data_IF_699471233706
#
_entry.id   IF_699471233706
#
_cell.length_a   1.000
_cell.length_b   1.000
_cell.length_c   1.000
_cell.angle_alpha   90.00
_cell.angle_beta   90.00
_cell.angle_gamma   90.00
#
_symmetry.space_group_name_H-M   'P 1'
#
loop_
_entity.id
_entity.type
_entity.pdbx_description
1 polymer ?
#
# COMPACT_ATOMS: atom_id res chain seq x y z
N UNK A 1 -13.28 6.81 19.23
CA UNK A 1 -11.99 7.37 19.26
C UNK A 1 -10.61 6.54 19.10
N UNK A 2 -9.02 7.08 18.31
CA UNK A 2 -8.40 6.39 18.47
C UNK A 2 -7.27 6.24 19.35
N UNK A 3 -7.17 4.59 19.59
CA UNK A 3 -6.38 4.38 20.71
C UNK A 3 -5.01 4.75 20.93
N UNK A 4 -4.35 5.17 22.62
CA UNK A 4 -2.69 5.70 22.41
C UNK A 4 -2.02 5.20 21.24
N UNK A 5 -2.46 3.91 20.73
CA UNK A 5 -1.02 3.64 19.72
C UNK A 5 -1.52 3.92 18.16
N UNK A 6 -2.44 4.79 18.04
CA UNK A 6 -2.26 5.49 16.88
C UNK A 6 -1.63 6.57 16.68
N UNK A 7 -1.12 6.75 15.94
CA UNK A 7 0.18 7.87 15.02
C UNK A 7 0.24 8.12 13.69
N UNK A 8 0.15 9.07 13.25
CA UNK A 8 0.75 9.46 11.54
C UNK A 8 2.24 8.99 11.31
N UNK A 9 2.47 8.78 10.13
CA UNK A 9 3.99 8.32 9.80
C UNK A 9 3.87 8.68 8.11
N UNK A 10 5.56 8.20 7.66
CA UNK A 10 5.64 8.00 6.56
C UNK A 10 5.74 7.17 6.04
N UNK A 11 5.55 6.20 5.00
CA UNK A 11 5.57 5.20 4.56
C UNK A 11 6.68 5.12 3.34
N UNK A 12 7.97 4.95 3.02
CA UNK A 12 8.87 4.88 2.17
C UNK A 12 9.80 3.08 2.31
N UNK A 13 10.22 3.09 0.72
CA UNK A 13 11.27 2.31 0.61
C UNK A 13 12.68 3.04 0.80
N UNK A 14 13.89 2.16 0.90
CA UNK A 14 15.18 2.75 0.76
C UNK A 14 15.52 3.33 -1.01
N UNK A 15 14.79 2.29 -1.94
CA UNK A 15 15.56 2.89 -3.20
C UNK A 15 14.21 2.62 -4.09
N UNK A 16 13.38 2.71 -3.27
CA UNK A 16 11.74 3.03 -4.47
C UNK A 16 10.82 3.92 -3.62
N UNK A 17 10.13 4.66 -4.45
CA UNK A 17 9.06 5.53 -3.97
C UNK A 17 8.13 5.11 -3.89
N UNK A 18 7.12 5.01 -2.82
CA UNK A 18 5.84 4.12 -2.70
C UNK A 18 4.77 5.11 -2.22
N UNK A 19 3.95 5.13 -3.53
CA UNK A 19 2.61 6.48 -3.11
C UNK A 19 1.51 5.85 -4.03
N UNK A 20 0.58 6.81 -4.21
CA UNK A 20 -0.59 6.09 -5.26
C UNK A 20 -0.19 6.93 -6.55
N UNK A 21 -0.38 5.36 -7.31
CA UNK A 21 -0.01 5.47 -9.08
C UNK A 21 0.44 6.97 -9.63
N UNK A 22 -0.85 7.96 -9.08
CA UNK A 22 -1.16 9.04 -9.40
C UNK A 22 -0.44 10.17 -9.00
N UNK A 23 0.31 10.13 -8.24
CA UNK A 23 1.69 10.36 -7.79
C UNK A 23 2.81 9.91 -8.30
N UNK A 24 3.00 9.08 -8.09
CA UNK A 24 4.28 8.38 -9.00
C UNK A 24 4.76 8.76 -10.58
N UNK A 25 3.09 8.42 -11.24
CA UNK A 25 3.41 8.68 -12.80
C UNK A 25 2.80 9.63 -13.60
N UNK A 26 1.69 10.31 -12.30
CA UNK A 26 0.98 11.32 -12.99
C UNK A 26 -0.16 10.95 -13.06
N UNK A 27 -1.83 11.70 -13.33
CA UNK A 27 -3.10 11.62 -13.55
C UNK A 27 -3.53 11.88 -14.92
N UNK A 28 -3.92 10.87 -15.78
CA UNK A 28 -4.47 9.46 -15.25
C UNK A 28 -3.80 8.31 -15.22
N UNK A 29 -2.90 7.89 -14.24
CA UNK A 29 -2.10 6.43 -14.31
C UNK A 29 -2.97 5.26 -15.07
N UNK A 30 -3.18 5.07 -16.80
CA UNK A 30 -3.67 4.12 -17.47
C UNK A 30 -2.90 2.96 -17.53
N UNK A 31 -3.69 1.79 -17.69
CA UNK A 31 -3.34 0.40 -17.81
C UNK A 31 -4.09 -0.12 -18.56
N UNK A 32 -3.94 -0.91 -19.93
CA UNK A 32 -4.19 -1.62 -20.44
C UNK A 32 -3.91 -3.54 -20.16
N UNK A 33 -5.17 -3.80 -19.80
CA UNK A 33 -4.68 -5.05 -19.36
C UNK A 33 -5.24 -6.81 -19.57
N UNK A 34 -4.61 -7.75 -19.83
CA UNK A 34 -5.60 -8.95 -20.58
C UNK A 34 -5.72 -10.12 -19.26
N UNK A 35 -6.76 -10.20 -19.01
CA UNK A 35 -7.24 -11.21 -17.67
C UNK A 35 -7.72 -12.35 -18.14
N UNK A 36 -6.69 -13.61 -17.57
CA UNK A 36 -7.39 -15.08 -17.55
C UNK A 36 -8.20 -15.34 -16.73
N UNK A 37 -9.02 -15.86 -16.87
CA UNK A 37 -10.17 -17.07 -16.12
C UNK A 37 -10.15 -18.65 -16.02
N UNK A 38 -9.74 -19.21 -15.36
CA UNK A 38 -9.74 -20.73 -15.69
C UNK A 38 -8.59 -21.37 -16.67
N UNK A 39 -7.62 -20.71 -16.48
CA UNK A 39 -6.59 -21.09 -17.62
C UNK A 39 -6.59 -20.15 -19.22
N UNK A 40 -8.19 -19.46 -19.47
CA UNK A 40 -8.28 -19.04 -20.71
C UNK A 40 -8.05 -17.83 -20.62
N UNK A 41 -8.03 -17.34 -22.13
CA UNK A 41 -8.13 -15.80 -22.19
C UNK A 41 -9.31 -15.57 -22.44
N UNK A 42 -10.31 -14.41 -21.58
CA UNK A 42 -11.54 -14.01 -21.24
C UNK A 42 -11.77 -13.23 -22.31
N UNK A 43 -10.79 -12.58 -23.03
CA UNK A 43 -11.62 -11.39 -23.43
C UNK A 43 -10.68 -10.24 -24.12
N UNK A 44 -10.75 -9.18 -24.59
CA UNK A 44 -9.73 -8.29 -25.27
C UNK A 44 -9.41 -7.48 -24.18
N UNK A 45 -8.36 -6.94 -24.08
CA UNK A 45 -7.88 -5.83 -22.85
C UNK A 45 -8.45 -5.09 -22.82
N UNK A 46 -8.08 -4.71 -21.56
CA UNK A 46 -9.26 -3.71 -21.53
C UNK A 46 -8.41 -2.48 -20.29
N UNK A 47 -8.76 -1.42 -20.26
CA UNK A 47 -7.92 -0.16 -20.20
C UNK A 47 -8.56 0.40 -18.91
N UNK A 48 -7.85 0.58 -17.86
CA UNK A 48 -8.39 1.34 -16.91
C UNK A 48 -7.73 2.02 -16.05
N UNK A 49 -8.66 3.05 -15.65
CA UNK A 49 -7.94 4.29 -14.86
C UNK A 49 -7.11 3.53 -13.52
N UNK A 50 -6.08 3.31 -13.17
CA UNK A 50 -5.15 2.65 -11.67
C UNK A 50 -4.53 3.96 -11.03
N UNK A 51 -4.99 5.35 -11.34
CA UNK A 51 -4.47 6.38 -10.37
C UNK A 51 -4.63 6.39 -8.99
N UNK A 52 -5.76 5.38 -8.60
CA UNK A 52 -6.04 5.49 -6.64
C UNK A 52 -5.04 4.58 -6.06
N UNK A 53 -4.61 3.44 -7.29
CA UNK A 53 -4.13 2.25 -6.63
C UNK A 53 -2.56 2.42 -6.35
N UNK A 54 -1.88 2.00 -5.25
CA UNK A 54 -1.17 1.99 -4.46
C UNK A 54 0.04 1.09 -5.51
N UNK A 55 1.19 1.78 -5.53
CA UNK A 55 2.20 1.19 -6.75
C UNK A 55 3.98 1.66 -6.00
N UNK A 56 4.80 1.16 -6.95
CA UNK A 56 6.01 1.57 -6.65
C UNK A 56 6.59 1.82 -7.39
N UNK A 57 7.74 2.77 -7.14
CA UNK A 57 8.65 3.02 -8.69
C UNK A 57 9.91 3.22 -8.00
N UNK A 58 10.89 2.80 -8.83
CA UNK A 58 12.38 2.92 -8.73
C UNK A 58 12.61 4.52 -8.36
N UNK A 59 13.83 4.48 -7.59
CA UNK A 59 14.17 6.25 -7.40
C UNK A 59 14.93 6.24 -8.68
N UNK A 60 14.88 7.62 -9.09
CA UNK A 60 16.01 7.75 -10.39
C UNK A 60 16.70 9.16 -9.92
N UNK A 61 18.01 9.32 -10.46
CA UNK A 61 18.39 10.63 -10.02
C UNK A 61 17.52 11.70 -10.91
N UNK A 62 17.20 13.25 -10.31
CA UNK A 62 16.43 14.64 -10.99
C UNK A 62 15.02 13.77 -10.55
N UNK A 63 14.37 12.57 -10.18
CA UNK A 63 13.01 12.49 -10.17
C UNK A 63 12.67 12.13 -8.20
N UNK A 64 11.79 13.04 -8.39
CA UNK A 64 11.45 13.42 -6.67
C UNK A 64 9.99 12.63 -6.66
N UNK A 65 9.46 12.71 -5.61
CA UNK A 65 8.00 11.90 -5.12
C UNK A 65 7.70 12.34 -3.82
N UNK A 66 6.22 12.69 -3.74
CA UNK A 66 6.09 13.05 -2.05
C UNK A 66 5.77 11.96 -1.82
N UNK A 67 6.46 11.43 -0.10
CA UNK A 67 6.41 10.70 0.85
C UNK A 67 4.96 10.07 0.68
N UNK A 68 4.49 9.23 1.05
CA UNK A 68 3.06 8.46 1.40
C UNK A 68 2.82 8.59 2.56
N UNK A 69 1.91 10.00 3.33
CA UNK A 69 1.82 9.85 4.39
C UNK A 69 0.59 9.07 4.89
N UNK A 70 0.57 8.79 6.08
CA UNK A 70 -0.64 7.66 6.49
C UNK A 70 -0.73 8.03 7.94
N UNK A 71 -2.01 7.82 8.75
CA UNK A 71 -2.58 8.11 9.97
C UNK A 71 -2.94 6.22 9.80
N UNK A 72 -2.17 5.70 11.31
CA UNK A 72 -2.42 4.31 11.29
C UNK A 72 -3.15 4.63 12.75
N UNK A 73 -4.65 3.97 12.57
CA UNK A 73 -5.68 3.75 13.26
C UNK A 73 -5.27 2.16 14.12
N UNK A 74 -4.95 2.17 15.41
CA UNK A 74 -4.72 1.01 15.85
C UNK A 74 -6.21 0.57 16.31
N UNK A 75 -6.23 -0.58 16.38
CA UNK A 75 -7.58 -1.64 17.47
C UNK A 75 -7.08 -2.66 17.57
N UNK A 76 -7.46 -3.49 18.44
CA UNK A 76 -7.39 -4.59 19.16
C UNK A 76 -7.08 -5.81 18.03
N UNK A 77 -7.25 -5.44 17.08
CA UNK A 77 -6.85 -6.71 15.50
C UNK A 77 -6.00 -5.99 14.56
N UNK A 78 -6.03 -4.39 14.72
CA UNK A 78 -4.74 -4.11 14.03
C UNK A 78 -4.97 -2.98 13.39
N UNK A 79 -4.22 -2.70 12.89
CA UNK A 79 -4.10 -0.96 12.18
C UNK A 79 -5.00 -0.85 11.18
N UNK A 80 -5.73 -0.08 10.71
CA UNK A 80 -6.10 0.59 9.97
C UNK A 80 -5.24 1.59 9.14
N UNK A 81 -4.66 1.57 8.00
CA UNK A 81 -4.10 2.69 7.51
C UNK A 81 -4.91 3.72 6.41
N UNK A 82 -4.64 4.81 7.15
CA UNK A 82 -5.66 5.71 6.04
C UNK A 82 -4.74 7.14 5.67
N UNK A 83 -4.85 6.74 4.55
CA UNK A 83 -4.42 7.93 3.52
C UNK A 83 -4.23 9.11 4.00
N UNK A 84 -3.24 10.41 4.52
CA UNK A 84 -3.04 11.80 4.30
C UNK A 84 -2.15 12.40 3.90
N UNK A 85 -2.89 12.51 2.34
CA UNK A 85 -2.11 13.00 1.76
C UNK A 85 -2.78 14.18 0.96
N UNK A 86 -2.62 15.55 0.90
CA UNK A 86 -3.94 16.98 0.55
C UNK A 86 -3.97 15.75 -0.80
N UNK A 87 -5.58 16.16 -1.12
CA UNK A 87 -6.13 16.03 -2.87
C UNK A 87 -7.39 15.20 -2.43
N UNK A 88 -7.61 14.06 -3.78
CA UNK A 88 -8.91 13.49 -3.66
C UNK A 88 -9.19 12.38 -2.72
N UNK A 89 -8.06 11.65 -2.42
CA UNK A 89 -7.80 10.33 -1.75
C UNK A 89 -7.33 10.82 -0.17
N UNK A 90 -7.48 11.63 0.53
CA UNK A 90 -7.02 12.17 1.70
C UNK A 90 -8.37 11.83 2.52
N UNK A 91 -8.22 10.94 4.04
CA UNK A 91 -8.81 10.71 4.25
C UNK A 91 -9.65 9.34 4.22
N UNK A 92 -9.06 8.83 2.98
CA UNK A 92 -9.33 7.29 2.54
C UNK A 92 -8.58 6.09 3.18
N UNK A 93 -9.31 5.03 3.48
CA UNK A 93 -8.88 3.86 4.21
C UNK A 93 -7.89 3.31 2.72
N UNK A 94 -6.85 2.70 3.28
CA UNK A 94 -6.80 1.92 2.31
C UNK A 94 -7.21 -0.06 1.73
N UNK A 95 -7.45 -0.41 0.81
CA UNK A 95 -8.03 -1.46 0.95
C UNK A 95 -8.01 -2.29 -0.17
N UNK A 96 -8.61 -3.39 -0.73
CA UNK A 96 -8.31 -4.27 -2.14
C UNK A 96 -8.97 -3.47 -2.83
N UNK A 97 -8.90 -3.03 -3.86
CA UNK A 97 -8.99 -2.71 -4.92
C UNK A 97 -9.59 -2.95 -6.14
N UNK A 98 -8.49 -3.52 -6.82
CA UNK A 98 -8.22 -4.56 -7.67
C UNK A 98 -7.77 -6.04 -7.95
N UNK A 99 -7.97 -6.65 -8.10
CA UNK A 99 -7.58 -8.14 -7.91
C UNK A 99 -7.09 -8.15 -6.46
N UNK A 100 -5.53 -7.81 -6.17
CA UNK A 100 -5.07 -7.68 -4.69
C UNK A 100 -4.42 -6.89 -4.30
N UNK A 101 -4.45 -5.85 -5.22
CA UNK A 101 -4.06 -4.66 -5.56
C UNK A 101 -4.56 -3.54 -4.48
N UNK A 102 -4.07 -3.05 -3.63
CA UNK A 102 -4.26 -1.91 -2.70
C UNK A 102 -4.71 -0.73 -3.03
N UNK A 103 -5.61 0.00 -2.69
CA UNK A 103 -5.60 1.59 -3.15
C UNK A 103 -6.33 2.24 -2.21
N UNK A 104 -6.61 3.90 -2.71
CA UNK A 104 -7.61 4.48 -2.04
C UNK A 104 -9.05 3.75 -1.95
N UNK A 105 -9.60 3.73 -0.80
CA UNK A 105 -11.29 2.75 -0.75
C UNK A 105 -12.17 3.57 0.01
N UNK A 106 -13.48 3.91 -0.48
CA UNK A 106 -14.30 4.63 -0.19
C UNK A 106 -14.73 4.37 1.25
N UNK A 107 -14.39 5.43 1.79
CA UNK A 107 -15.00 4.76 3.78
C UNK A 107 -16.16 3.75 3.71
N UNK A 108 -16.34 3.08 4.13
CA UNK A 108 -17.38 1.82 4.54
C UNK A 108 -16.99 0.78 5.64
N UNK A 109 -17.79 0.24 6.54
CA UNK A 109 -17.94 -0.35 7.47
C UNK A 109 -16.98 -1.95 7.29
N UNK A 110 -17.24 -2.15 5.99
CA UNK A 110 -16.97 -3.55 5.42
C UNK A 110 -15.72 -3.01 4.17
N UNK A 111 -15.16 -2.70 4.12
CA UNK A 111 -14.36 -1.89 2.66
C UNK A 111 -12.84 -2.28 3.84
N UNK A 112 -12.58 -1.61 4.71
CA UNK A 112 -11.20 -1.12 5.17
C UNK A 112 -10.49 -2.71 5.56
N UNK A 113 -8.97 -2.50 5.47
CA UNK A 113 -8.24 -3.39 5.95
C UNK A 113 -7.47 -4.03 7.29
N UNK A 114 -7.29 -4.56 7.60
CA UNK A 114 -6.70 -4.61 8.99
C UNK A 114 -5.05 -5.16 8.40
N UNK A 115 -4.23 -4.45 9.17
CA UNK A 115 -2.62 -4.44 8.63
C UNK A 115 -1.43 -4.75 10.52
N UNK A 116 -1.28 -5.75 10.42
CA UNK A 116 -0.03 -5.95 11.22
C UNK A 116 0.87 -5.24 11.10
N UNK A 117 2.30 -4.68 11.87
CA UNK A 117 3.22 -4.14 11.88
C UNK A 117 3.85 -5.36 12.20
N UNK A 118 4.85 -5.56 11.14
CA UNK A 118 5.59 -6.76 11.48
C UNK A 118 7.15 -6.31 11.71
N UNK A 119 8.62 -6.64 12.59
CA UNK A 119 9.54 -6.61 12.04
C UNK A 119 10.31 -7.47 11.39
N UNK A 120 11.26 -7.57 11.66
CA UNK A 120 12.23 -7.98 10.73
C UNK A 120 12.74 -9.17 11.28
N UNK A 121 11.98 -9.67 12.67
CA UNK A 121 12.35 -11.28 13.26
C UNK A 121 10.72 -11.76 13.40
N UNK A 122 9.69 -10.67 12.44
CA UNK A 122 8.64 -11.47 12.13
C UNK A 122 7.78 -10.90 13.47
N UNK A 123 7.39 -10.24 14.15
CA UNK A 123 7.50 -9.90 15.50
C UNK A 123 6.28 -9.00 15.10
N UNK A 124 4.94 -9.02 16.08
CA UNK A 124 4.08 -8.16 15.66
C UNK A 124 4.41 -6.57 16.43
N UNK A 125 4.31 -5.38 15.83
CA UNK A 125 4.60 -4.40 16.65
C UNK A 125 3.71 -3.16 16.53
N UNK A 126 3.62 -2.28 17.41
CA UNK A 126 2.82 -1.33 17.46
C UNK A 126 3.63 0.21 17.97
N UNK A 127 2.82 1.05 18.18
CA UNK A 127 3.65 2.36 18.28
C UNK A 127 4.65 2.25 19.87
N UNK A 128 4.22 1.41 20.83
CA UNK A 128 4.89 1.32 22.29
C UNK A 128 6.63 0.78 22.25
N UNK A 129 6.09 -0.06 20.99
CA UNK A 129 7.74 -1.34 20.60
C UNK A 129 8.59 -0.54 19.80
N UNK A 130 8.03 0.82 19.25
CA UNK A 130 9.13 1.89 18.43
C UNK A 130 9.96 2.41 19.30
N UNK A 131 11.65 2.02 19.22
CA UNK A 131 12.54 3.27 19.72
C UNK A 131 13.23 3.97 19.18
N UNK A 132 12.55 4.20 17.73
CA UNK A 132 13.22 5.29 16.79
C UNK A 132 12.28 5.63 16.00
N UNK A 133 12.36 6.90 15.47
CA UNK A 133 11.22 7.37 14.83
C UNK A 133 10.86 6.97 13.24
N UNK A 134 12.37 6.01 13.19
CA UNK A 134 12.40 5.53 11.88
C UNK A 134 12.28 4.12 11.96
N UNK A 135 11.36 3.26 11.57
CA UNK A 135 11.37 1.85 12.00
C UNK A 135 11.24 0.76 10.41
N UNK A 136 12.08 -0.33 10.07
CA UNK A 136 11.79 -1.20 8.87
C UNK A 136 10.23 -2.16 9.31
N UNK A 137 9.69 -2.22 8.77
CA UNK A 137 8.18 -2.96 9.35
C UNK A 137 7.82 -3.53 7.14
N UNK A 138 7.14 -4.71 7.71
CA UNK A 138 6.39 -5.48 6.99
C UNK A 138 5.16 -5.27 7.64
N UNK A 139 4.00 -5.22 5.92
CA UNK A 139 2.67 -5.26 6.56
C UNK A 139 2.27 -6.54 6.50
N UNK A 140 1.72 -7.05 7.08
CA UNK A 140 0.83 -8.49 7.45
C UNK A 140 -0.63 -8.07 7.54
N UNK A 141 -1.54 -9.01 6.67
CA UNK A 141 -3.24 -8.81 6.66
C UNK A 141 -3.72 -9.76 7.34
N UNK A 142 -4.82 -9.72 7.24
CA UNK A 142 -5.95 -10.39 8.11
C UNK A 142 -5.53 -11.81 7.77
N UNK A 143 -5.35 -12.28 6.61
CA UNK A 143 -5.11 -13.32 5.57
C UNK A 143 -3.74 -14.15 5.67
N UNK A 144 -3.04 -13.52 6.94
CA UNK A 144 -1.51 -14.12 7.40
C UNK A 144 -0.87 -13.88 6.13
N UNK A 145 -0.93 -12.84 5.00
CA UNK A 145 -0.46 -12.79 3.78
C UNK A 145 0.51 -11.60 3.93
N UNK A 146 1.32 -11.10 2.87
CA UNK A 146 1.90 -9.67 3.19
C UNK A 146 1.69 -8.80 1.91
N UNK A 147 2.58 -8.01 2.48
CA UNK A 147 2.74 -6.69 1.02
C UNK A 147 3.77 -6.78 0.33
N UNK A 148 3.64 -7.06 -1.03
CA UNK A 148 4.93 -6.68 -2.05
C UNK A 148 4.44 -6.02 -3.14
N UNK A 149 5.26 -6.06 -4.29
CA UNK A 149 5.37 -5.79 -5.57
C UNK A 149 4.55 -7.01 -6.41
N UNK A 150 3.51 -5.77 -7.15
CA UNK A 150 3.26 -7.08 -8.38
C UNK A 150 3.04 -6.44 -9.44
N UNK A 151 3.96 -7.39 -10.53
CA UNK A 151 3.51 -6.74 -12.16
C UNK A 151 2.63 -7.40 -12.87
N UNK A 152 1.85 -6.68 -13.52
CA UNK A 152 0.72 -7.69 -14.20
C UNK A 152 0.80 -7.17 -16.04
N UNK A 153 0.83 -8.08 -16.54
CA UNK A 153 0.88 -8.55 -17.95
C UNK A 153 0.47 -6.69 -18.43
N UNK A 154 0.86 -6.44 -19.17
CA UNK A 154 0.37 -4.67 -20.39
C UNK A 154 0.26 -3.89 -19.35
N UNK A 155 0.89 -4.09 -18.26
CA UNK A 155 0.65 -2.77 -17.36
C UNK A 155 2.54 -2.29 -17.25
N UNK A 156 2.46 -1.14 -17.34
CA UNK A 156 3.82 -0.45 -16.83
C UNK A 156 4.13 -0.38 -15.54
N UNK A 157 3.18 -0.21 -14.46
CA UNK A 157 2.98 -0.25 -13.37
C UNK A 157 3.85 -1.51 -12.22
N UNK A 158 4.38 -1.06 -11.59
CA UNK A 158 4.77 -2.01 -10.11
C UNK A 158 3.49 -1.76 -9.14
N UNK A 159 2.85 -2.69 -8.73
CA UNK A 159 1.77 -2.36 -7.96
C UNK A 159 2.17 -2.58 -6.41
N UNK A 160 1.60 -2.36 -5.68
CA UNK A 160 1.40 -3.02 -3.82
C UNK A 160 0.25 -3.78 -3.98
N UNK A 161 0.66 -5.18 -3.05
CA UNK A 161 -0.61 -6.17 -3.47
C UNK A 161 -0.11 -7.03 -2.34
N UNK A 162 -1.54 -7.70 -2.07
CA UNK A 162 -1.70 -8.63 -1.02
C UNK A 162 -0.49 -9.40 -1.85
N UNK A 163 0.40 -11.03 -0.79
CA UNK A 163 1.37 -11.57 -1.24
C UNK A 163 1.62 -12.69 -0.77
N UNK A 164 2.60 -13.53 -0.82
CA UNK A 164 3.20 -14.35 -0.18
C UNK A 164 4.13 -14.06 1.14
N UNK A 165 4.51 -14.67 1.49
CA UNK A 165 5.64 -14.05 2.50
C UNK A 165 6.71 -13.56 2.04
N UNK A 166 7.23 -15.13 1.27
CA UNK A 166 8.46 -14.72 0.36
C UNK A 166 8.92 -13.49 -0.47
N UNK A 167 7.58 -13.06 -1.14
CA UNK A 167 7.70 -11.76 -1.73
C UNK A 167 7.18 -10.34 -1.01
N UNK A 168 7.47 -10.43 0.18
CA UNK A 168 6.84 -9.11 1.04
C UNK A 168 8.21 -8.14 0.74
N UNK A 169 7.68 -7.30 0.51
CA UNK A 169 8.61 -5.38 0.94
C UNK A 169 9.14 -5.26 2.35
N UNK A 170 9.70 -4.71 2.80
CA UNK A 170 9.98 -3.73 3.83
C UNK A 170 10.14 -2.69 3.12
N UNK A 171 9.19 -1.91 4.18
CA UNK A 171 9.12 -0.93 4.08
C UNK A 171 9.86 0.13 5.64
N UNK A 172 10.05 1.47 5.07
CA UNK A 172 10.65 2.20 6.80
C UNK A 172 9.57 3.34 7.18
N UNK A 173 9.10 2.95 8.19
CA UNK A 173 8.15 3.54 8.82
C UNK A 173 8.59 5.07 9.05
N UNK A 174 8.34 6.30 9.24
CA UNK A 174 8.89 7.05 9.94
C UNK A 174 7.69 8.09 10.73
N UNK A 175 7.64 7.92 11.71
CA UNK A 175 6.53 8.81 12.65
C UNK A 175 6.77 10.02 12.90
N UNK A 176 5.66 10.47 12.61
CA UNK A 176 5.43 12.05 12.25
C UNK A 176 5.14 12.64 14.16
#
# INVERSE_FOLDING_TARGET
MDSDQSFNATLRMFDTHVNLLEILHGKPAMATVSLFSGGFFTGRPQTHDHSSLLGMRPKKQGHSSRPLKLHLRHTPDGYNLIIKNTGEHDNKPIGKRWLDVLGAQDPGPDKSMLFTLVDRQNNPITLKNMSTPQVPVSLMTENKKYIGGLKVRGSPYIYLAETEEKSKVTFILSVL
#
